data_IF_226227124628
#
_entry.id   IF_226227124628
#
_cell.length_a   1.000
_cell.length_b   1.000
_cell.length_c   1.000
_cell.angle_alpha   90.00
_cell.angle_beta   90.00
_cell.angle_gamma   90.00
#
_symmetry.space_group_name_H-M   'P 1'
#
loop_
_entity.id
_entity.type
_entity.pdbx_description
1 polymer ?
#
# COMPACT_ATOMS: atom_id res chain seq x y z
N UNK A 1 -10.96 2.78 12.22
CA UNK A 1 -10.26 3.69 11.76
C UNK A 1 -10.26 4.35 10.68
N UNK A 2 -10.26 5.50 10.26
CA UNK A 2 -10.59 5.58 8.58
C UNK A 2 -8.65 6.04 8.56
N UNK A 3 -8.35 5.13 7.42
CA UNK A 3 -6.78 5.89 6.82
C UNK A 3 -7.11 6.78 5.92
N UNK A 4 -6.02 7.55 5.33
CA UNK A 4 -5.88 8.57 4.58
C UNK A 4 -5.35 7.89 3.38
N UNK A 5 -6.37 7.36 2.64
CA UNK A 5 -6.38 6.63 1.61
C UNK A 5 -5.41 7.29 0.34
N UNK A 6 -5.44 8.62 0.03
CA UNK A 6 -4.58 9.35 -0.94
C UNK A 6 -3.61 9.62 -0.41
N UNK A 7 -2.99 9.53 0.85
CA UNK A 7 -1.82 9.97 1.59
C UNK A 7 -1.03 8.34 2.17
N UNK A 8 -1.59 6.89 1.42
CA UNK A 8 -1.35 6.14 1.61
C UNK A 8 -0.59 5.95 0.08
N UNK A 9 -1.77 6.61 -1.05
CA UNK A 9 -1.59 6.16 -2.49
C UNK A 9 -0.10 7.11 -2.89
N UNK A 10 -0.08 8.57 -2.29
CA UNK A 10 0.97 9.17 -2.55
C UNK A 10 2.49 8.44 -2.27
N UNK A 11 2.38 7.87 -0.96
CA UNK A 11 3.19 7.37 -0.18
C UNK A 11 3.93 6.15 -1.32
N UNK A 12 2.56 4.82 -1.55
CA UNK A 12 3.33 4.15 -2.58
C UNK A 12 3.75 4.55 -3.77
N UNK A 13 3.07 5.59 -4.37
CA UNK A 13 3.51 6.31 -5.58
C UNK A 13 5.10 6.76 -5.62
N UNK A 14 5.70 7.16 -4.37
CA UNK A 14 6.91 7.80 -4.06
C UNK A 14 7.92 6.17 -3.89
N UNK A 15 7.66 5.63 -3.05
CA UNK A 15 8.23 4.77 -2.71
C UNK A 15 8.30 3.56 -4.15
N UNK A 16 7.03 3.65 -4.99
CA UNK A 16 7.32 2.97 -6.42
C UNK A 16 8.26 3.47 -7.99
N UNK A 17 8.61 5.16 -7.51
CA UNK A 17 8.92 6.22 -8.25
C UNK A 17 10.09 5.94 -7.77
N UNK A 18 10.71 7.15 -6.89
CA UNK A 18 11.70 7.32 -6.38
C UNK A 18 12.37 6.33 -5.55
N UNK A 19 11.68 5.41 -5.07
CA UNK A 19 11.96 4.68 -3.83
C UNK A 19 12.40 5.16 -2.56
N UNK A 20 11.89 6.35 -2.34
CA UNK A 20 12.58 7.38 -1.05
C UNK A 20 11.25 6.85 0.19
N UNK A 21 11.85 7.41 1.19
CA UNK A 21 11.02 7.40 2.19
C UNK A 21 9.84 8.50 2.53
N UNK A 22 8.57 8.12 2.96
CA UNK A 22 7.61 9.64 2.60
C UNK A 22 7.63 10.15 3.96
N UNK A 23 6.84 11.12 3.89
CA UNK A 23 7.16 12.23 4.82
C UNK A 23 6.20 11.70 6.31
N UNK A 24 5.16 10.79 5.91
CA UNK A 24 4.08 10.12 7.19
C UNK A 24 5.25 8.73 7.44
N UNK A 25 6.02 8.76 8.97
CA UNK A 25 6.49 8.50 9.57
C UNK A 25 5.82 7.13 10.02
N UNK A 26 4.19 7.20 10.41
CA UNK A 26 3.66 6.39 11.19
C UNK A 26 2.69 5.18 10.02
N UNK A 27 2.12 5.66 8.53
CA UNK A 27 1.97 4.76 8.14
C UNK A 27 3.20 4.15 7.34
N UNK A 28 4.14 5.25 6.82
CA UNK A 28 5.42 4.51 6.44
C UNK A 28 6.10 3.04 7.52
N UNK A 29 5.86 3.23 8.47
CA UNK A 29 6.43 2.16 9.26
C UNK A 29 5.55 1.23 9.40
N UNK A 30 3.90 1.09 9.28
CA UNK A 30 3.03 0.81 9.46
C UNK A 30 3.15 -0.18 8.41
N UNK A 31 2.87 0.63 6.57
CA UNK A 31 3.40 -0.68 5.37
C UNK A 31 4.72 -1.42 5.59
N UNK A 32 5.37 -1.02 5.90
CA UNK A 32 7.25 -1.70 6.07
C UNK A 32 6.77 -2.88 7.15
N UNK A 33 6.11 -2.92 8.13
CA UNK A 33 5.91 -3.63 8.98
C UNK A 33 4.90 -4.75 8.81
N UNK A 34 3.55 -3.59 8.11
CA UNK A 34 2.53 -5.25 7.63
C UNK A 34 3.46 -5.88 6.36
N UNK A 35 4.66 -5.68 5.54
CA UNK A 35 4.92 -6.28 4.38
C UNK A 35 4.17 -5.55 3.09
N UNK A 36 3.88 -4.31 3.15
CA UNK A 36 3.38 -3.98 1.67
C UNK A 36 4.63 -2.96 1.29
N UNK A 37 5.83 -2.61 1.93
CA UNK A 37 7.03 -2.17 1.38
C UNK A 37 8.08 -2.99 2.11
N UNK A 38 9.10 -2.84 1.32
CA UNK A 38 10.63 -3.76 2.09
C UNK A 38 11.50 -2.62 1.65
N UNK A 39 13.10 -2.67 1.87
CA UNK A 39 14.08 -1.75 1.87
C UNK A 39 14.41 -2.73 0.51
N UNK A 40 14.71 -2.56 -0.58
CA UNK A 40 15.94 -2.56 -1.52
C UNK A 40 16.80 -3.51 -1.38
N UNK A 41 16.91 -3.99 -1.70
CA UNK A 41 18.01 -5.83 -1.63
C UNK A 41 19.28 -5.05 -2.14
N UNK A 42 20.10 -5.56 -1.42
CA UNK A 42 21.51 -5.12 -1.58
C UNK A 42 22.04 -5.81 -3.04
N UNK A 43 21.21 -6.99 -3.35
CA UNK A 43 21.64 -7.56 -4.85
C UNK A 43 20.83 -6.36 -6.26
N UNK A 44 19.56 -5.55 -5.75
CA UNK A 44 19.32 -4.66 -6.55
C UNK A 44 19.99 -3.57 -6.23
N UNK A 45 20.91 -2.89 -5.80
CA UNK A 45 22.19 -2.05 -5.69
C UNK A 45 21.27 -0.78 -4.31
N UNK A 46 20.59 -1.88 -3.64
CA UNK A 46 19.78 -1.14 -2.41
C UNK A 46 21.13 -0.82 -1.51
N UNK A 47 20.76 0.29 -0.83
CA UNK A 47 21.84 1.16 0.32
C UNK A 47 21.40 1.58 1.26
N UNK A 48 19.90 0.54 1.72
CA UNK A 48 19.74 0.68 2.75
C UNK A 48 18.97 2.07 2.58
N UNK A 49 18.92 3.09 2.23
CA UNK A 49 17.89 3.85 2.27
C UNK A 49 17.08 3.88 1.17
N UNK A 50 17.16 2.95 0.21
CA UNK A 50 15.99 2.84 -0.55
C UNK A 50 15.28 1.99 -0.57
N UNK A 51 13.66 2.09 -0.94
CA UNK A 51 12.82 0.77 -1.20
C UNK A 51 11.79 0.49 -1.82
N UNK A 52 11.42 -0.46 -1.71
CA UNK A 52 10.24 -1.12 -3.08
C UNK A 52 9.23 -1.81 -2.37
N UNK A 53 7.83 -1.60 -3.64
CA UNK A 53 6.84 -1.81 -3.15
C UNK A 53 7.18 -3.62 -3.33
N UNK A 54 6.36 -4.31 -2.24
CA UNK A 54 6.06 -5.50 -1.99
C UNK A 54 5.39 -6.12 -2.99
N UNK A 55 5.02 -7.11 -3.37
CA UNK A 55 3.49 -7.69 -4.11
C UNK A 55 2.36 -6.73 -3.43
N UNK A 56 2.51 -7.40 -2.17
CA UNK A 56 1.31 -6.36 -1.50
C UNK A 56 1.30 -5.07 -1.42
N UNK A 57 1.83 -4.48 -1.40
CA UNK A 57 1.76 -2.74 -1.80
C UNK A 57 1.83 -2.64 -3.38
N UNK A 58 1.75 -3.04 -4.23
CA UNK A 58 1.64 -3.21 -5.35
C UNK A 58 0.43 -3.20 -5.82
N UNK A 59 -0.23 -4.57 -5.10
CA UNK A 59 -2.00 -4.78 -5.37
C UNK A 59 -2.40 -3.59 -4.29
N UNK A 60 -2.11 -3.64 -3.54
CA UNK A 60 -2.64 -2.44 -2.31
C UNK A 60 -2.87 -0.63 -3.62
N UNK A 61 -1.70 -0.52 -3.60
CA UNK A 61 -1.80 1.02 -4.94
C UNK A 61 -2.68 0.69 -6.36
N UNK A 62 -2.62 -0.63 -6.61
CA UNK A 62 -3.83 -0.75 -8.24
C UNK A 62 -5.21 -0.59 -7.37
N UNK A 63 -5.76 -0.83 -6.04
CA UNK A 63 -6.47 -1.01 -5.50
C UNK A 63 -7.29 0.47 -5.38
N UNK A 64 -6.04 1.16 -4.95
CA UNK A 64 -6.51 2.71 -4.60
C UNK A 64 -6.68 3.78 -5.97
N UNK A 65 -5.72 3.22 -6.71
CA UNK A 65 -5.75 3.85 -8.60
C UNK A 65 -6.37 3.10 -9.05
N UNK A 66 -7.31 1.91 -9.27
CA UNK A 66 -8.31 1.78 -9.61
C UNK A 66 -9.87 2.12 -8.76
N UNK A 67 -9.78 2.94 -7.64
CA UNK A 67 -10.61 3.60 -7.26
C UNK A 67 -11.04 4.92 -7.46
N UNK A 68 -11.43 4.93 -9.13
CA UNK A 68 -12.25 6.54 -9.63
C UNK A 68 -13.15 7.20 -8.75
N UNK A 69 -13.22 8.63 -8.67
CA UNK A 69 -13.82 9.38 -8.32
C UNK A 69 -15.36 8.85 -7.84
N UNK A 70 -16.14 8.53 -9.29
CA UNK A 70 -17.46 8.03 -9.05
C UNK A 70 -17.46 6.37 -8.42
N UNK A 71 -16.19 5.30 -8.64
CA UNK A 71 -16.74 3.90 -8.38
C UNK A 71 -15.65 3.70 -7.35
N UNK A 72 -15.98 4.38 -6.04
CA UNK A 72 -15.00 4.03 -4.33
C UNK A 72 -15.38 2.35 -4.06
N UNK A 73 -15.56 1.66 -4.93
CA UNK A 73 -16.29 0.58 -4.45
C UNK A 73 -15.18 -0.44 -3.57
N UNK A 74 -13.47 0.00 -4.20
CA UNK A 74 -12.70 -0.72 -3.79
C UNK A 74 -12.18 -0.68 -2.44
N UNK A 75 -12.13 0.89 -2.58
CA UNK A 75 -11.49 1.82 -1.09
C UNK A 75 -13.24 1.99 -0.08
N UNK A 76 -14.19 1.55 -0.49
CA UNK A 76 -15.06 1.63 0.16
C UNK A 76 -15.47 -0.07 0.98
N UNK A 77 -14.64 -1.36 0.77
CA UNK A 77 -14.75 -2.68 1.36
C UNK A 77 -13.27 -2.48 1.60
N UNK A 78 -12.33 -1.35 1.99
CA UNK A 78 -11.34 -1.91 2.75
C UNK A 78 -11.81 -1.08 3.73
N UNK A 79 -12.76 0.03 3.42
CA UNK A 79 -13.30 1.04 4.87
C UNK A 79 -14.12 0.56 5.89
N UNK A 80 -14.86 -0.32 5.29
CA UNK A 80 -15.74 -1.21 5.85
C UNK A 80 -14.99 -1.99 7.03
N UNK A 81 -13.72 -2.34 7.00
CA UNK A 81 -13.04 -3.10 7.98
C UNK A 81 -12.44 -2.02 8.85
N UNK A 82 -12.19 -2.87 10.34
CA UNK A 82 -11.67 -1.65 11.15
C UNK A 82 -10.05 -1.45 11.19
N UNK A 83 -9.45 -2.58 10.57
CA UNK A 83 -8.17 -2.47 9.77
C UNK A 83 -7.65 -3.10 8.83
N UNK A 84 -7.83 -2.37 7.43
CA UNK A 84 -7.53 -2.98 5.95
C UNK A 84 -6.33 -2.76 6.19
N UNK A 85 -5.66 -2.31 6.68
CA UNK A 85 -3.87 -2.53 6.32
C UNK A 85 -3.19 -3.80 7.17
N UNK A 86 -4.13 -4.54 7.95
CA UNK A 86 -3.63 -6.16 8.21
C UNK A 86 -3.45 -6.71 7.79
N UNK A 87 -2.48 -7.32 7.06
CA UNK A 87 -2.17 -8.61 6.24
C UNK A 87 -2.92 -9.20 6.11
N UNK A 88 -3.38 -10.18 6.93
CA UNK A 88 -4.89 -11.43 6.90
C UNK A 88 -5.72 -10.63 6.21
N UNK A 89 -6.36 -9.47 6.91
CA UNK A 89 -7.58 -8.51 6.23
C UNK A 89 -7.29 -8.89 4.50
N UNK A 90 -6.47 -8.00 4.07
CA UNK A 90 -6.15 -7.33 3.44
C UNK A 90 -6.16 -8.89 2.27
N UNK A 91 -5.18 -9.47 2.74
CA UNK A 91 -4.91 -10.69 1.88
C UNK A 91 -6.49 -11.77 1.53
N UNK A 92 -7.38 -11.13 2.27
CA UNK A 92 -8.92 -11.93 2.04
C UNK A 92 -9.77 -11.42 1.27
N UNK A 93 -9.45 -9.77 1.33
CA UNK A 93 -9.94 -8.62 0.59
C UNK A 93 -9.81 -8.43 -0.79
N UNK A 94 -8.12 -9.30 -1.00
CA UNK A 94 -7.99 -9.25 -2.66
C UNK A 94 -7.54 -10.12 -3.11
N UNK A 95 -7.91 -10.94 -2.42
CA UNK A 95 -8.23 -12.38 -3.10
C UNK A 95 -9.73 -12.63 -3.27
N UNK A 96 -10.50 -11.39 -3.20
CA UNK A 96 -12.30 -11.38 -3.51
C UNK A 96 -11.94 -11.53 -4.97
N UNK A 97 -12.51 -11.81 -6.22
CA UNK A 97 -12.36 -11.80 -7.42
C UNK A 97 -13.66 -10.36 -7.85
N UNK A 98 -13.82 -9.52 -7.23
CA UNK A 98 -15.11 -8.42 -7.36
C UNK A 98 -14.17 -6.89 -7.66
N UNK A 99 -12.78 -7.33 -7.75
CA UNK A 99 -11.78 -6.17 -8.49
C UNK A 99 -11.13 -6.94 -9.63
N UNK A 100 -11.79 -7.17 -10.47
CA UNK A 100 -11.22 -7.33 -11.70
C UNK A 100 -11.87 -6.86 -12.78
#
# INVERSE_FOLDING_TARGET
MTYNWDLIERLLHEVQNDGTQSTSAELFETLLNRGFIEPRPVEEGGDGSSYILTKRGASLLALIDSAIPDNAHPLQVLNDHDDPLDPATFDVIASKPQIA
#
